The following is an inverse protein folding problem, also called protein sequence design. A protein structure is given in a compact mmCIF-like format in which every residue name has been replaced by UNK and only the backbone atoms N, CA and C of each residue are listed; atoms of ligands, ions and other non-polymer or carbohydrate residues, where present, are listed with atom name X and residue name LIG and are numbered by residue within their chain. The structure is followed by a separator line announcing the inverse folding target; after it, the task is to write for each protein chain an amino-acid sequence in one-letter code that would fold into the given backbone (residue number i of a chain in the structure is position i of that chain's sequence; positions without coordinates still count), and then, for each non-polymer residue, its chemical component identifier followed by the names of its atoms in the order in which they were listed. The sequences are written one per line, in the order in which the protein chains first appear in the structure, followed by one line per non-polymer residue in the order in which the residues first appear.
data_IF_217982595582
#
_entry.id   IF_217982595582
#
_cell.length_a   1.000
_cell.length_b   1.000
_cell.length_c   1.000
_cell.angle_alpha   90.00
_cell.angle_beta   90.00
_cell.angle_gamma   90.00
#
_symmetry.space_group_name_H-M   'P 1'
#
loop_
_entity.id
_entity.type
_entity.pdbx_description
1 polymer ?
#
# COMPACT_ATOMS: atom_id res chain seq x y z
N UNK A 1 12.23 18.56 3.33
CA UNK A 1 11.12 16.67 3.32
C UNK A 1 10.44 17.55 4.35
N UNK A 2 9.34 16.53 4.31
CA UNK A 2 8.18 17.12 4.60
C UNK A 2 8.36 15.95 6.34
N UNK A 3 8.29 16.42 7.31
CA UNK A 3 8.37 16.05 8.57
C UNK A 3 7.28 15.12 9.28
N UNK A 4 7.05 14.22 8.95
CA UNK A 4 6.10 13.34 9.46
C UNK A 4 6.07 13.42 11.37
N UNK A 5 5.17 13.77 11.76
CA UNK A 5 5.19 14.06 13.56
C UNK A 5 3.81 12.55 13.52
N UNK A 6 4.03 12.71 14.98
CA UNK A 6 3.33 11.39 15.77
C UNK A 6 1.84 11.29 15.31
N UNK A 7 1.15 12.26 15.42
CA UNK A 7 -0.55 12.15 14.99
C UNK A 7 -0.08 11.24 13.38
N UNK A 8 0.99 12.00 12.26
CA UNK A 8 0.90 11.60 11.08
C UNK A 8 0.90 10.03 11.04
N UNK A 9 2.29 9.59 12.03
CA UNK A 9 2.40 8.36 12.11
C UNK A 9 1.47 7.85 12.75
N UNK A 10 0.77 8.16 13.75
CA UNK A 10 -0.28 7.79 14.02
C UNK A 10 -1.50 7.08 13.40
N UNK A 11 -2.39 8.51 12.49
CA UNK A 11 -2.74 7.73 10.90
C UNK A 11 -2.62 6.86 10.49
N UNK A 12 -1.51 6.97 10.23
CA UNK A 12 -1.46 6.11 8.87
C UNK A 12 -1.03 4.44 9.61
N UNK A 13 -0.73 4.45 11.20
CA UNK A 13 -0.66 2.90 11.42
C UNK A 13 -2.12 2.51 11.27
N UNK A 14 -2.68 3.40 12.19
CA UNK A 14 -4.10 3.10 12.47
C UNK A 14 -5.44 2.63 11.06
N UNK A 15 -4.81 3.43 9.74
CA UNK A 15 -5.05 3.16 8.02
C UNK A 15 -4.53 1.46 8.20
N UNK A 16 -3.64 1.38 8.19
CA UNK A 16 -2.70 0.34 7.93
C UNK A 16 -3.67 -1.05 9.02
N UNK A 17 -3.58 -0.90 10.03
CA UNK A 17 -4.68 -2.22 10.84
C UNK A 17 -5.69 -2.10 10.05
N UNK A 18 -6.71 -0.96 9.72
CA UNK A 18 -8.14 -0.98 9.12
C UNK A 18 -7.76 -1.46 7.98
N UNK A 19 -7.13 -1.44 6.36
CA UNK A 19 -6.49 -2.18 5.85
C UNK A 19 -6.62 -3.23 5.89
N UNK A 20 -6.05 -3.76 6.97
CA UNK A 20 -5.23 -5.52 7.10
C UNK A 20 -6.56 -6.19 7.22
N UNK A 21 -7.57 -5.21 8.33
CA UNK A 21 -8.40 -6.28 8.39
C UNK A 21 -9.46 -6.27 7.11
N UNK A 22 -9.80 -5.76 6.49
CA UNK A 22 -10.55 -5.66 5.26
C UNK A 22 -10.00 -6.61 4.53
N UNK A 23 -8.54 -6.86 4.22
CA UNK A 23 -7.88 -8.11 3.25
C UNK A 23 -7.91 -8.84 3.90
N UNK A 24 -7.90 -9.08 5.57
CA UNK A 24 -8.31 -10.68 5.94
C UNK A 24 -9.76 -10.97 5.78
N UNK A 25 -10.70 -10.24 5.55
CA UNK A 25 -12.44 -10.58 5.11
C UNK A 25 -12.45 -10.94 4.17
N UNK A 26 -11.77 -10.29 3.34
CA UNK A 26 -11.46 -10.88 1.72
C UNK A 26 -11.33 -12.21 1.28
N UNK A 27 -9.92 -12.36 2.09
CA UNK A 27 -9.54 -13.76 2.12
C UNK A 27 -10.33 -14.89 2.64
N UNK A 28 -11.00 -14.32 4.10
CA UNK A 28 -11.91 -15.31 4.30
C UNK A 28 -13.49 -15.86 4.01
N UNK A 29 -13.46 -14.79 2.86
CA UNK A 29 -14.44 -14.42 2.17
C UNK A 29 -16.22 -14.04 2.63
N UNK A 30 -15.93 -12.99 3.77
CA UNK A 30 -16.83 -12.08 4.10
C UNK A 30 -17.33 -11.00 3.27
N UNK A 31 -16.43 -10.48 2.70
CA UNK A 31 -16.10 -9.59 1.31
C UNK A 31 -15.97 -10.14 0.15
N UNK A 32 -16.72 -9.99 -1.03
CA UNK A 32 -16.52 -10.44 -2.61
C UNK A 32 -15.92 -9.44 -3.30
N UNK A 33 -15.95 -9.66 -4.21
CA UNK A 33 -14.47 -8.48 -5.05
C UNK A 33 -15.03 -7.05 -5.04
N UNK A 34 -16.59 -7.04 -5.47
CA UNK A 34 -17.32 -5.98 -5.88
C UNK A 34 -17.23 -5.16 -4.36
N UNK A 35 -17.41 -5.35 -3.15
CA UNK A 35 -17.48 -4.83 -1.79
C UNK A 35 -15.85 -4.64 -1.51
N UNK A 36 -15.02 -5.42 -1.71
CA UNK A 36 -13.42 -4.82 -1.58
C UNK A 36 -13.06 -4.22 -2.70
N UNK A 37 -13.36 -3.94 -3.98
CA UNK A 37 -12.83 -2.86 -4.83
C UNK A 37 -12.79 -1.29 -4.47
N UNK A 38 -13.53 -0.57 -3.98
CA UNK A 38 -13.38 0.20 -3.12
C UNK A 38 -12.56 0.39 -2.29
N UNK A 39 -12.41 -0.30 -1.55
CA UNK A 39 -11.28 -0.25 -0.12
C UNK A 39 -10.33 -0.87 -0.81
N UNK A 40 -10.00 -1.53 -1.54
CA UNK A 40 -8.19 -1.75 -2.01
C UNK A 40 -8.27 -0.53 -2.97
N UNK A 41 -8.69 0.11 -3.89
CA UNK A 41 -8.50 1.22 -4.97
C UNK A 41 -8.13 2.45 -4.02
N UNK A 42 -8.50 3.13 -2.85
CA UNK A 42 -8.84 3.79 -2.25
C UNK A 42 -7.01 3.87 -1.01
N UNK A 43 -6.56 2.37 -0.99
CA UNK A 43 -5.71 2.12 -0.01
C UNK A 43 -4.43 1.85 -1.67
N UNK A 44 -4.77 2.21 -3.05
CA UNK A 44 -3.81 2.32 -4.00
C UNK A 44 -3.54 0.52 -4.39
N UNK A 45 -4.25 -0.09 -4.21
CA UNK A 45 -4.16 -1.72 -4.60
C UNK A 45 -4.98 -2.02 -5.73
N UNK A 46 -4.17 -2.03 -7.07
CA UNK A 46 -5.43 -2.11 -8.17
C UNK A 46 -5.29 -3.36 -8.41
N UNK A 47 -6.11 -4.38 -8.97
CA UNK A 47 -5.71 -5.83 -9.53
C UNK A 47 -6.03 -5.76 -11.42
N UNK A 48 -5.05 -5.68 -11.67
CA UNK A 48 -4.28 -5.58 -13.35
C UNK A 48 -4.70 -6.91 -13.61
N UNK A 49 -4.98 -7.53 -14.74
CA UNK A 49 -5.67 -8.84 -15.45
C UNK A 49 -4.79 -9.85 -14.49
N UNK A 50 -3.80 -9.82 -14.09
CA UNK A 50 -3.44 -11.51 -13.43
C UNK A 50 -2.72 -11.05 -11.72
N UNK A 51 -2.56 -10.12 -11.69
CA UNK A 51 -1.74 -9.22 -10.34
C UNK A 51 -2.21 -8.42 -9.95
N UNK A 52 -1.92 -8.00 -8.73
CA UNK A 52 -1.88 -6.78 -8.01
C UNK A 52 -0.87 -5.73 -8.08
N UNK A 53 -1.00 -4.83 -8.82
CA UNK A 53 -0.40 -3.45 -8.64
C UNK A 53 -0.57 -2.14 -7.18
N UNK A 54 0.74 -2.29 -6.46
CA UNK A 54 0.78 -0.77 -5.77
C UNK A 54 1.59 0.08 -5.69
N UNK A 55 0.08 1.19 -5.60
CA UNK A 55 0.52 2.42 -6.17
C UNK A 55 0.99 3.29 -4.91
N UNK A 56 2.14 3.73 -4.81
CA UNK A 56 2.50 4.05 -3.55
C UNK A 56 2.87 6.00 -3.73
N UNK A 57 2.22 6.79 -2.85
CA UNK A 57 2.00 8.07 -2.83
C UNK A 57 3.60 8.78 -2.32
N UNK A 58 4.28 9.57 -3.21
CA UNK A 58 5.46 9.72 -2.88
C UNK A 58 5.13 10.99 -2.94
N UNK A 59 5.01 12.33 -1.52
CA UNK A 59 4.72 13.73 -1.84
C UNK A 59 5.47 14.97 -2.57
N UNK A 60 4.76 15.24 -3.32
CA UNK A 60 5.86 16.44 -4.19
C UNK A 60 7.18 15.45 -5.38
N UNK A 61 6.88 14.33 -5.28
CA UNK A 61 8.13 13.19 -6.07
C UNK A 61 9.45 13.28 -5.56
N UNK A 62 9.81 13.91 -4.26
CA UNK A 62 10.96 13.71 -3.33
C UNK A 62 11.06 12.46 -2.14
N UNK A 63 11.97 11.87 -2.75
CA UNK A 63 12.57 10.78 -1.90
C UNK A 63 13.75 10.60 -1.51
N UNK A 64 13.97 10.60 0.23
CA UNK A 64 15.39 9.90 0.74
C UNK A 64 15.67 8.75 -0.01
N UNK A 65 17.44 8.31 0.34
CA UNK A 65 18.09 7.14 -0.33
C UNK A 65 17.24 6.09 0.88
N UNK A 66 16.94 6.80 1.90
CA UNK A 66 16.56 5.62 2.86
C UNK A 66 15.47 4.71 2.76
N UNK A 67 14.22 5.97 2.48
CA UNK A 67 13.00 5.67 1.91
C UNK A 67 13.11 4.98 0.03
N UNK A 68 13.79 5.35 -0.43
CA UNK A 68 14.20 4.65 -1.59
C UNK A 68 14.57 3.12 -1.57
N UNK A 69 15.73 2.75 -0.53
CA UNK A 69 15.94 1.53 0.27
C UNK A 69 14.76 0.52 0.65
N UNK A 70 14.19 1.70 1.80
CA UNK A 70 12.70 0.51 1.88
C UNK A 70 11.90 0.23 0.73
N UNK A 71 11.90 0.86 -0.57
CA UNK A 71 10.71 0.51 -1.76
C UNK A 71 11.79 -0.42 -2.52
N UNK A 72 12.96 -0.55 -2.56
CA UNK A 72 13.67 -1.76 -3.23
C UNK A 72 13.40 -2.64 -2.23
N UNK A 73 13.42 -2.62 -0.82
CA UNK A 73 12.63 -4.19 -0.36
C UNK A 73 11.83 -4.61 -0.40
N UNK A 74 10.99 -3.83 -0.43
CA UNK A 74 9.26 -4.13 -0.61
C UNK A 74 9.20 -5.01 -1.86
N UNK A 75 9.90 -4.26 -2.94
CA UNK A 75 10.07 -5.19 -4.70
C UNK A 75 10.72 -5.91 -4.85
N UNK A 76 11.85 -6.24 -3.51
CA UNK A 76 12.24 -7.90 -3.68
C UNK A 76 11.85 -8.82 -3.08
N UNK A 77 11.44 -8.33 -1.72
CA UNK A 77 10.43 -8.95 -1.16
C UNK A 77 9.07 -9.66 -1.24
N UNK A 78 8.24 -9.23 -1.75
CA UNK A 78 6.78 -9.07 -1.72
C UNK A 78 6.26 -9.15 -3.02
N UNK A 79 7.00 -8.57 -4.31
CA UNK A 79 7.09 -8.50 -5.58
C UNK A 79 8.55 -9.10 -6.06
N UNK A 80 8.58 -9.48 -7.89
CA UNK A 80 9.34 -10.17 -8.64
C UNK A 80 10.70 -9.00 -8.52
N UNK A 81 10.84 -7.87 -7.78
CA UNK A 81 12.09 -7.19 -8.10
C UNK A 81 11.47 -6.09 -8.95
N UNK A 82 10.42 -5.75 -9.42
CA UNK A 82 10.01 -4.44 -10.30
C UNK A 82 9.89 -3.36 -9.48
N UNK A 83 9.53 -2.38 -10.02
CA UNK A 83 9.24 -1.05 -9.24
C UNK A 83 9.26 -0.10 -10.78
N UNK A 84 8.27 0.82 -10.75
CA UNK A 84 7.68 1.78 -12.26
C UNK A 84 7.71 3.19 -11.17
N UNK A 85 7.83 4.34 -12.13
CA UNK A 85 7.43 6.14 -11.46
C UNK A 85 7.16 6.53 -12.65
#
# INVERSE_FOLDING_TARGET
MYRYDEFDQQLVSERVEQFRRQVARRLNGELNEDQFKPLRLMNGLYLQLHAYMLRINVPYGCLSSKQLRTLAHIARTYDKGFGHF
#
